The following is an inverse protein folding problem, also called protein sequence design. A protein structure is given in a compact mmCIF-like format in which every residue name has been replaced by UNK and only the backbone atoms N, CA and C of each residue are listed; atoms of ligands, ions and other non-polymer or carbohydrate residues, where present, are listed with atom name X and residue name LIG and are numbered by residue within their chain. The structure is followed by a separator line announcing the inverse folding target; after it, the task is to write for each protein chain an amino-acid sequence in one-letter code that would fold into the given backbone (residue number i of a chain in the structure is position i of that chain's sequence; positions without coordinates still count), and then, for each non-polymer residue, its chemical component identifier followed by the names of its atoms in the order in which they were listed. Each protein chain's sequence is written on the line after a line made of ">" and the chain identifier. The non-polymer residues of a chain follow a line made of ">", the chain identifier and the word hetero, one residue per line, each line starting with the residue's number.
data_IF_291959218524
#
_entry.id   IF_291959218524
#
_cell.length_a   1.000
_cell.length_b   1.000
_cell.length_c   1.000
_cell.angle_alpha   90.00
_cell.angle_beta   90.00
_cell.angle_gamma   90.00
#
_symmetry.space_group_name_H-M   'P 1'
#
loop_
_entity.id
_entity.type
_entity.pdbx_description
1 polymer ?
#
# COMPACT_ATOMS: atom_id res chain seq x y z
N UNK A 1 19.34 -10.92 -15.06
CA UNK A 1 18.01 -11.58 -15.92
C UNK A 1 16.88 -12.22 -15.62
N UNK A 2 15.46 -12.26 -15.95
CA UNK A 2 14.66 -13.25 -15.01
C UNK A 2 14.38 -13.77 -16.66
N UNK A 3 14.48 -14.91 -16.64
CA UNK A 3 14.15 -15.29 -17.71
C UNK A 3 12.78 -16.16 -17.27
N UNK A 4 12.26 -16.12 -18.57
CA UNK A 4 10.78 -16.49 -18.74
C UNK A 4 10.95 -18.07 -18.43
N UNK A 5 10.00 -18.12 -16.99
CA UNK A 5 9.75 -20.07 -16.59
C UNK A 5 8.35 -20.47 -17.19
N UNK A 6 8.45 -20.92 -18.10
CA UNK A 6 7.98 -21.86 -19.23
C UNK A 6 6.32 -21.46 -19.22
N UNK A 7 6.20 -20.14 -19.88
CA UNK A 7 5.11 -20.11 -20.88
C UNK A 7 5.11 -19.97 -22.12
N UNK A 8 4.33 -21.06 -22.54
CA UNK A 8 4.13 -21.26 -23.38
C UNK A 8 4.62 -20.33 -24.88
N UNK A 9 5.46 -20.81 -26.19
CA UNK A 9 6.00 -19.94 -26.93
C UNK A 9 5.04 -18.74 -27.66
N UNK A 10 3.83 -18.25 -27.34
CA UNK A 10 2.96 -17.72 -27.87
C UNK A 10 2.68 -17.00 -26.60
N UNK A 11 3.03 -16.81 -25.42
CA UNK A 11 3.01 -15.66 -24.14
C UNK A 11 3.99 -14.94 -24.36
N UNK A 12 3.52 -12.95 -24.37
CA UNK A 12 4.86 -12.11 -24.51
C UNK A 12 4.70 -11.90 -22.72
N UNK A 13 5.76 -11.92 -21.88
CA UNK A 13 6.04 -11.54 -20.94
C UNK A 13 6.60 -9.86 -20.61
N UNK A 14 5.56 -8.80 -20.15
CA UNK A 14 5.41 -7.27 -20.13
C UNK A 14 6.62 -6.98 -19.05
N UNK A 15 6.62 -7.97 -18.33
CA UNK A 15 7.70 -7.24 -16.62
C UNK A 15 6.58 -7.80 -15.36
N UNK A 16 7.48 -6.68 -14.45
CA UNK A 16 6.36 -7.09 -13.12
C UNK A 16 5.65 -6.08 -13.56
N UNK A 17 3.79 -6.84 -12.51
CA UNK A 17 2.70 -5.27 -13.07
C UNK A 17 2.96 -4.04 -12.17
N UNK A 18 4.28 -4.24 -11.14
CA UNK A 18 5.08 -3.08 -10.05
C UNK A 18 5.19 -1.81 -10.75
N UNK A 19 5.76 -2.22 -12.33
CA UNK A 19 6.61 -1.30 -13.11
C UNK A 19 5.54 -0.46 -14.27
N UNK A 20 4.12 -1.01 -13.77
CA UNK A 20 3.16 0.15 -14.48
C UNK A 20 3.57 -0.16 -15.93
N UNK A 21 3.17 -1.51 -16.45
CA UNK A 21 3.34 -1.62 -18.57
C UNK A 21 2.57 -0.88 -18.92
N UNK A 22 2.44 -0.29 -19.94
CA UNK A 22 1.89 0.74 -20.67
C UNK A 22 2.32 0.75 -22.35
N UNK A 23 1.94 0.53 -23.37
CA UNK A 23 1.76 0.52 -24.44
C UNK A 23 0.70 0.06 -25.78
N UNK A 24 0.92 0.23 -26.81
CA UNK A 24 0.07 -0.63 -27.44
C UNK A 24 0.68 -1.88 -28.38
N UNK A 25 0.50 -2.47 -28.08
CA UNK A 25 0.64 -4.35 -28.38
C UNK A 25 -0.03 -4.87 -29.74
N UNK A 26 0.52 -5.76 -30.31
CA UNK A 26 -0.25 -6.67 -31.54
C UNK A 26 0.55 -7.70 -32.28
N UNK A 27 0.50 -9.44 -31.94
CA UNK A 27 0.79 -10.13 -32.23
C UNK A 27 0.89 -10.05 -33.87
N UNK A 28 1.59 -10.77 -34.40
CA UNK A 28 2.03 -10.79 -35.94
C UNK A 28 1.72 -12.72 -36.07
N UNK A 29 0.81 -13.27 -36.47
CA UNK A 29 0.26 -14.62 -36.82
C UNK A 29 1.07 -15.07 -38.52
N UNK A 30 0.70 -16.56 -38.30
CA UNK A 30 1.47 -17.05 -39.26
C UNK A 30 0.87 -16.20 -40.88
N UNK A 31 -0.44 -15.95 -40.96
CA UNK A 31 -1.37 -15.47 -41.78
C UNK A 31 -1.83 -13.66 -41.92
N UNK A 32 -1.91 -13.39 -40.46
CA UNK A 32 -2.79 -12.00 -40.26
C UNK A 32 -2.06 -11.53 -39.22
N UNK A 33 -1.52 -10.08 -39.15
CA UNK A 33 -1.52 -9.64 -37.78
C UNK A 33 -2.98 -9.64 -37.08
N UNK A 34 -3.19 -8.72 -35.51
CA UNK A 34 -3.68 -9.19 -34.83
C UNK A 34 -4.24 -7.30 -34.82
N UNK A 35 -5.62 -7.24 -34.33
CA UNK A 35 -5.57 -6.21 -34.01
C UNK A 35 -4.80 -5.11 -32.84
N UNK A 36 -4.57 -3.89 -32.72
CA UNK A 36 -4.13 -3.57 -31.74
C UNK A 36 -4.65 -3.83 -29.76
N UNK A 37 -3.84 -4.25 -29.05
CA UNK A 37 -4.40 -4.36 -27.67
C UNK A 37 -3.27 -3.17 -27.20
N UNK A 38 -4.36 -2.18 -26.65
CA UNK A 38 -3.49 -0.81 -25.63
C UNK A 38 -3.71 -1.73 -24.31
N UNK A 39 -2.48 -1.67 -23.45
CA UNK A 39 -2.16 -2.34 -22.28
C UNK A 39 -2.13 -1.09 -21.85
N UNK A 40 -3.24 -0.87 -20.42
CA UNK A 40 -2.73 0.04 -19.47
C UNK A 40 -2.82 -0.19 -18.44
N UNK A 41 -1.74 -0.64 -17.32
CA UNK A 41 -1.48 -1.09 -16.25
C UNK A 41 -1.36 -0.31 -14.77
N UNK A 42 -1.96 0.08 -13.94
CA UNK A 42 -2.13 0.56 -12.96
C UNK A 42 -1.64 -0.21 -11.38
N UNK A 43 -1.12 -0.19 -10.77
CA UNK A 43 -0.98 -0.88 -9.60
C UNK A 43 -1.03 0.20 -8.48
N UNK A 44 -1.67 0.38 -7.22
CA UNK A 44 -1.92 0.89 -6.27
C UNK A 44 -0.34 1.42 -5.40
N UNK A 45 -0.16 2.10 -5.39
CA UNK A 45 1.06 2.39 -4.08
C UNK A 45 1.24 1.28 -3.25
N UNK A 46 1.75 0.38 -2.69
CA UNK A 46 1.87 -0.85 -1.31
C UNK A 46 1.29 0.56 -0.57
N UNK A 47 0.59 0.48 -0.11
CA UNK A 47 0.18 1.25 1.37
C UNK A 47 1.29 0.97 1.84
N UNK A 48 2.31 1.79 2.47
CA UNK A 48 3.46 1.74 2.90
C UNK A 48 2.51 1.80 4.98
N UNK A 49 2.94 0.86 5.39
CA UNK A 49 2.05 0.34 6.82
C UNK A 49 2.92 0.99 7.70
N UNK A 50 2.83 2.69 7.98
CA UNK A 50 3.52 3.04 8.63
C UNK A 50 3.19 2.42 10.30
N UNK A 51 4.35 2.22 10.96
CA UNK A 51 3.58 2.08 12.36
C UNK A 51 3.40 2.90 12.96
N UNK A 52 2.29 2.49 13.98
CA UNK A 52 1.35 3.54 14.75
C UNK A 52 2.56 4.50 15.90
N UNK A 53 3.91 4.09 16.01
CA UNK A 53 4.64 5.13 16.48
C UNK A 53 5.28 6.02 15.75
N UNK A 54 4.63 6.31 14.29
CA UNK A 54 4.84 7.39 13.72
C UNK A 54 3.83 8.14 13.86
N UNK A 55 2.79 7.90 14.09
CA UNK A 55 1.42 8.48 13.76
C UNK A 55 1.02 9.60 15.00
N UNK A 56 1.35 9.21 16.53
CA UNK A 56 1.03 9.83 17.57
C UNK A 56 2.18 10.25 18.64
N UNK A 57 2.28 11.86 18.33
CA UNK A 57 2.89 12.05 19.27
C UNK A 57 3.18 11.66 20.67
N UNK A 58 4.26 11.04 21.44
CA UNK A 58 3.94 10.69 22.73
C UNK A 58 3.14 11.68 23.55
N UNK A 59 1.87 11.29 24.34
CA UNK A 59 1.22 12.15 25.04
C UNK A 59 2.71 12.17 26.36
N UNK A 60 3.40 13.23 26.15
CA UNK A 60 3.99 13.81 27.81
C UNK A 60 3.50 13.32 28.77
N UNK A 61 4.11 12.86 29.61
CA UNK A 61 4.21 12.34 31.13
C UNK A 61 3.28 13.80 31.59
N UNK A 62 1.87 13.67 32.04
CA UNK A 62 1.57 14.79 32.88
C UNK A 62 1.71 15.06 34.28
N UNK A 63 2.56 16.17 35.06
CA UNK A 63 2.94 16.42 35.96
C UNK A 63 1.18 16.33 36.84
N UNK A 64 1.38 15.20 37.98
CA UNK A 64 -0.37 15.25 38.33
C UNK A 64 -0.20 16.08 39.57
N UNK A 65 0.96 17.36 39.50
CA UNK A 65 0.75 18.71 40.61
C UNK A 65 0.16 19.96 39.74
N UNK A 66 -0.53 19.33 38.09
CA UNK A 66 -1.40 20.18 37.79
C UNK A 66 -2.98 19.95 37.77
N UNK A 67 -3.03 18.90 38.49
CA UNK A 67 -4.56 18.43 38.58
C UNK A 67 -5.03 18.79 40.11
N UNK A 68 -6.52 19.36 40.07
CA UNK A 68 -6.77 19.61 41.59
C UNK A 68 -7.31 18.07 41.98
N UNK A 69 -6.86 17.90 43.54
CA UNK A 69 -7.46 16.81 44.14
C UNK A 69 -8.67 17.32 44.48
N UNK A 70 -9.65 16.59 43.58
CA UNK A 70 -10.89 16.68 44.28
C UNK A 70 -11.00 15.94 45.98
N UNK A 71 -10.88 16.45 46.80
CA UNK A 71 -11.01 15.60 48.23
C UNK A 71 -12.33 14.74 48.39
N UNK A 72 -12.49 13.72 48.79
CA UNK A 72 -13.63 13.37 48.73
C UNK A 72 -14.70 13.46 50.25
N UNK A 73 -16.15 13.55 50.43
CA UNK A 73 -16.76 13.74 51.09
C UNK A 73 -16.11 13.50 52.43
N UNK A 74 -16.13 15.06 53.20
CA UNK A 74 -16.17 14.56 54.21
C UNK A 74 -17.27 13.84 55.07
N UNK A 75 -17.16 13.17 55.92
CA UNK A 75 -18.42 12.25 56.65
C UNK A 75 -18.18 13.12 58.10
N UNK A 76 -19.76 14.13 57.79
CA UNK A 76 -20.11 15.12 59.09
C UNK A 76 -20.60 13.98 60.32
N UNK A 77 -19.48 13.85 61.13
CA UNK A 77 -20.07 13.58 62.43
C UNK A 77 -21.03 14.22 63.42
N UNK A 78 -21.82 13.74 64.17
CA UNK A 78 -22.78 14.19 64.62
C UNK A 78 -22.89 14.75 66.19
#
# INVERSE_FOLDING_TARGET
>A
EISPVNTSKKTWNLGSSTKDPRGIYWCQGSKNRSKPLQVYYRTSDKQTLLSNDQLYQPLKEREDDQYSHLQGNHLRKN
#
